data_IF_462305587483
#
_entry.id   IF_462305587483
#
_cell.length_a   1.000
_cell.length_b   1.000
_cell.length_c   1.000
_cell.angle_alpha   90.00
_cell.angle_beta   90.00
_cell.angle_gamma   90.00
#
_symmetry.space_group_name_H-M   'P 1'
#
loop_
_entity.id
_entity.type
_entity.pdbx_description
1 polymer ?
#
# COMPACT_ATOMS: atom_id res chain seq x y z
N UNK A 1 -24.72 22.26 59.30
CA UNK A 1 -25.71 22.17 57.96
C UNK A 1 -24.52 23.05 56.41
N UNK A 2 -24.12 21.77 56.23
CA UNK A 2 -24.36 21.23 55.05
C UNK A 2 -23.73 21.54 53.75
N UNK A 3 -22.59 20.81 53.04
CA UNK A 3 -22.04 21.52 51.87
C UNK A 3 -23.51 21.28 50.45
N UNK A 4 -22.82 21.81 49.55
CA UNK A 4 -23.16 22.05 48.47
C UNK A 4 -22.00 22.81 47.38
N UNK A 5 -21.14 22.27 46.60
CA UNK A 5 -20.56 22.96 45.50
C UNK A 5 -21.16 23.13 44.32
N UNK A 6 -21.37 24.03 43.48
CA UNK A 6 -21.79 24.00 42.48
C UNK A 6 -20.83 25.18 41.26
N UNK A 7 -19.78 24.25 40.61
CA UNK A 7 -19.18 23.99 39.55
C UNK A 7 -19.79 24.97 38.14
N UNK A 8 -19.84 26.26 37.67
CA UNK A 8 -20.26 25.92 36.50
C UNK A 8 -19.01 26.99 35.81
N UNK A 9 -17.99 25.88 35.21
CA UNK A 9 -17.56 25.97 34.27
C UNK A 9 -18.05 26.46 32.62
N UNK A 10 -17.96 27.80 32.27
CA UNK A 10 -18.31 28.15 31.20
C UNK A 10 -17.51 27.26 30.47
N UNK A 11 -18.56 26.55 29.31
CA UNK A 11 -18.07 25.60 28.47
C UNK A 11 -17.19 26.26 27.35
N UNK A 12 -15.33 26.71 27.17
CA UNK A 12 -15.10 27.21 26.12
C UNK A 12 -15.51 26.95 25.25
N UNK A 13 -16.08 27.74 24.70
CA UNK A 13 -16.26 27.85 23.18
C UNK A 13 -15.20 27.29 22.35
N UNK A 14 -14.59 26.33 22.28
CA UNK A 14 -13.61 25.84 21.22
C UNK A 14 -14.28 26.13 20.34
N UNK A 15 -13.87 26.66 19.42
CA UNK A 15 -13.68 27.28 17.72
C UNK A 15 -13.52 26.08 17.14
N UNK A 16 -14.30 25.14 17.02
CA UNK A 16 -14.26 24.07 15.90
C UNK A 16 -14.04 24.91 14.84
N UNK A 17 -12.73 24.91 14.43
CA UNK A 17 -12.37 25.60 13.13
C UNK A 17 -13.06 23.96 12.33
N UNK A 18 -14.14 23.80 11.22
CA UNK A 18 -15.08 23.06 10.75
C UNK A 18 -13.75 22.47 9.77
N UNK A 19 -12.46 21.88 10.52
CA UNK A 19 -12.07 21.22 9.46
C UNK A 19 -12.35 19.85 8.48
N UNK A 20 -13.27 19.73 7.31
CA UNK A 20 -13.89 18.75 7.42
C UNK A 20 -12.63 17.65 6.52
N UNK A 21 -12.48 16.36 6.99
CA UNK A 21 -11.56 15.37 7.12
C UNK A 21 -12.26 14.05 5.86
N UNK A 22 -11.57 14.05 5.06
CA UNK A 22 -12.45 12.71 3.90
C UNK A 22 -11.69 11.44 3.50
N UNK A 23 -12.68 10.67 4.06
CA UNK A 23 -11.85 8.94 4.07
C UNK A 23 -12.57 8.22 2.92
N UNK A 24 -11.85 7.04 2.19
CA UNK A 24 -12.16 6.41 1.47
C UNK A 24 -13.70 5.51 1.99
N UNK A 25 -14.31 5.01 1.14
CA UNK A 25 -15.46 4.39 1.50
C UNK A 25 -14.99 2.81 1.88
N UNK A 26 -15.10 3.18 3.50
CA UNK A 26 -14.56 1.26 4.02
C UNK A 26 -16.38 0.90 4.95
N UNK A 27 -16.31 -0.28 4.63
CA UNK A 27 -17.44 -0.68 5.53
C UNK A 27 -16.27 -1.37 6.71
N UNK A 28 -16.56 -0.63 8.06
CA UNK A 28 -15.65 -1.03 9.25
C UNK A 28 -15.13 -0.02 10.41
N UNK A 29 -15.06 -0.40 11.55
CA UNK A 29 -14.48 0.33 12.78
C UNK A 29 -14.07 1.48 12.91
N UNK A 30 -14.10 2.00 12.33
CA UNK A 30 -13.34 3.41 12.74
C UNK A 30 -13.60 4.57 11.61
N UNK A 31 -14.77 5.25 11.58
CA UNK A 31 -15.38 6.53 11.34
C UNK A 31 -14.49 7.31 11.95
N UNK A 32 -13.78 8.37 11.49
CA UNK A 32 -13.35 9.40 12.29
C UNK A 32 -14.60 10.46 12.37
N UNK A 33 -14.52 11.08 13.25
CA UNK A 33 -16.33 12.06 13.43
C UNK A 33 -15.53 13.11 12.40
N UNK A 34 -16.84 13.29 11.60
CA UNK A 34 -16.31 14.33 10.52
C UNK A 34 -16.22 13.97 9.30
N UNK A 35 -15.72 12.65 8.85
CA UNK A 35 -15.25 12.37 7.71
C UNK A 35 -16.53 12.65 6.22
N UNK A 36 -16.13 12.72 5.12
CA UNK A 36 -17.22 12.58 3.59
C UNK A 36 -16.19 11.51 3.18
N UNK A 37 -17.52 11.04 2.72
CA UNK A 37 -17.06 9.50 1.59
C UNK A 37 -16.48 10.07 0.43
N UNK A 38 -15.57 9.36 0.07
CA UNK A 38 -14.72 9.61 -1.30
C UNK A 38 -15.91 8.72 -2.42
N UNK A 39 -16.08 9.40 -3.50
CA UNK A 39 -16.70 8.53 -4.47
C UNK A 39 -16.18 7.02 -5.44
N UNK A 40 -14.69 7.22 -4.77
CA UNK A 40 -13.91 5.53 -5.62
C UNK A 40 -13.37 5.43 -3.62
N UNK A 41 -12.47 4.71 -4.53
CA UNK A 41 -12.07 3.03 -3.19
C UNK A 41 -10.87 3.63 -2.79
N UNK A 42 -9.90 2.86 -2.52
CA UNK A 42 -8.46 2.98 -1.90
C UNK A 42 -7.44 1.80 -3.21
N UNK A 43 -8.09 1.07 -3.53
CA UNK A 43 -8.01 0.56 -4.89
C UNK A 43 -7.35 1.16 -5.89
N UNK A 44 -6.27 0.52 -6.45
CA UNK A 44 -5.34 1.19 -7.59
C UNK A 44 -6.12 1.23 -9.08
N UNK A 45 -7.08 0.15 -8.88
CA UNK A 45 -7.92 0.21 -10.40
C UNK A 45 -9.07 1.21 -10.00
N UNK A 46 -9.62 1.19 -9.10
CA UNK A 46 -10.83 2.62 -8.47
C UNK A 46 -9.88 3.94 -8.96
N UNK A 47 -8.85 4.18 -8.76
CA UNK A 47 -8.02 5.28 -8.58
C UNK A 47 -7.67 6.06 -9.68
N UNK A 48 -7.39 4.54 -10.92
CA UNK A 48 -7.18 4.88 -12.15
C UNK A 48 -7.95 5.27 -12.93
N UNK A 49 -9.63 4.46 -12.93
CA UNK A 49 -10.51 4.92 -13.37
C UNK A 49 -11.08 6.47 -13.32
N UNK A 50 -11.00 6.40 -11.81
CA UNK A 50 -11.39 8.07 -11.47
C UNK A 50 -10.37 9.28 -12.03
N UNK A 51 -8.93 8.86 -11.84
CA UNK A 51 -8.50 9.83 -12.06
C UNK A 51 -7.67 10.04 -13.80
N UNK A 52 -8.75 9.23 -14.38
CA UNK A 52 -8.37 9.90 -15.96
C UNK A 52 -9.76 8.58 -16.66
N UNK A 53 -10.59 9.73 -16.92
CA UNK A 53 -12.21 9.44 -17.82
C UNK A 53 -11.60 8.57 -18.79
N UNK A 54 -12.73 8.03 -18.90
CA UNK A 54 -13.27 7.45 -19.91
C UNK A 54 -12.49 7.08 -21.21
N UNK A 55 -11.80 6.42 -21.83
CA UNK A 55 -10.96 6.02 -23.17
C UNK A 55 -9.85 5.44 -22.94
N UNK A 56 -8.92 5.96 -22.34
CA UNK A 56 -7.29 5.16 -22.34
C UNK A 56 -7.71 4.58 -21.08
N UNK A 57 -7.58 3.03 -21.35
CA UNK A 57 -6.34 2.11 -20.21
C UNK A 57 -5.39 2.50 -19.85
N UNK A 58 -5.95 3.50 -18.59
CA UNK A 58 -4.25 3.73 -17.85
C UNK A 58 -4.13 2.90 -17.00
N UNK A 59 -2.71 2.33 -17.13
CA UNK A 59 -2.46 1.34 -16.23
C UNK A 59 -1.41 2.29 -15.59
N UNK A 60 -1.00 1.41 -14.02
CA UNK A 60 0.18 2.33 -12.90
C UNK A 60 1.34 2.19 -13.41
N UNK A 61 1.47 1.12 -14.42
CA UNK A 61 2.99 1.66 -14.69
C UNK A 61 3.40 3.21 -16.03
N UNK A 62 1.98 3.93 -16.35
CA UNK A 62 2.30 5.28 -16.85
C UNK A 62 2.06 6.17 -16.09
N UNK A 63 1.55 5.95 -14.68
CA UNK A 63 1.66 6.95 -13.93
C UNK A 63 2.78 7.92 -13.88
N UNK A 64 2.96 9.21 -14.87
CA UNK A 64 4.04 9.87 -14.12
C UNK A 64 3.97 10.22 -12.41
N UNK A 65 4.88 10.37 -12.04
CA UNK A 65 5.47 10.77 -10.68
C UNK A 65 7.14 11.27 -11.13
N UNK A 66 6.87 12.35 -9.93
CA UNK A 66 8.09 13.31 -9.70
C UNK A 66 7.67 14.24 -9.02
N UNK A 67 8.98 15.24 -8.52
CA UNK A 67 8.46 16.39 -7.63
C UNK A 67 7.48 17.74 -7.73
N UNK A 68 6.97 17.80 -9.30
CA UNK A 68 6.24 18.50 -9.90
C UNK A 68 4.63 17.80 -9.59
N UNK A 69 4.65 16.42 -9.84
CA UNK A 69 3.35 15.75 -9.72
C UNK A 69 3.04 15.79 -8.06
N UNK A 70 4.15 15.74 -7.43
CA UNK A 70 3.79 15.41 -5.84
C UNK A 70 3.38 17.07 -5.51
N UNK A 71 3.99 18.29 -6.09
CA UNK A 71 3.29 19.07 -5.55
C UNK A 71 2.12 19.69 -5.96
N UNK A 72 1.68 18.73 -7.25
CA UNK A 72 0.31 19.49 -7.76
C UNK A 72 -0.28 18.40 -6.87
N UNK A 73 -0.52 17.13 -6.54
CA UNK A 73 -1.22 16.56 -5.70
C UNK A 73 -1.31 17.18 -4.67
N UNK A 74 -0.40 17.79 -4.02
CA UNK A 74 -0.73 18.12 -2.45
C UNK A 74 -1.90 19.59 -2.84
N UNK A 75 -1.36 20.50 -3.74
CA UNK A 75 -2.63 21.09 -4.32
C UNK A 75 -3.30 20.97 -4.68
N UNK A 76 -3.83 20.29 -5.43
CA UNK A 76 -5.05 19.41 -5.53
C UNK A 76 -5.88 19.34 -4.20
N UNK A 77 -5.44 18.21 -2.83
CA UNK A 77 -5.74 18.14 -1.61
C UNK A 77 -5.95 19.27 -1.17
N UNK A 78 -5.72 20.74 -1.18
CA UNK A 78 -5.73 21.65 -0.33
C UNK A 78 -6.85 22.79 -1.74
N UNK A 79 -7.10 22.54 -2.57
CA UNK A 79 -8.17 22.82 -3.51
C UNK A 79 -9.40 22.38 -2.92
N UNK A 80 -10.91 23.18 -3.65
CA UNK A 80 -12.21 22.32 -4.07
C UNK A 80 -11.83 21.11 -4.54
N UNK A 81 -12.79 20.29 -3.54
CA UNK A 81 -12.64 18.76 -4.86
C UNK A 81 -12.83 18.81 -5.74
N UNK A 82 -12.53 17.64 -6.37
CA UNK A 82 -12.70 17.20 -7.15
C UNK A 82 -12.18 15.38 -7.58
N UNK A 83 -12.85 14.75 -7.59
CA UNK A 83 -12.48 13.09 -7.77
C UNK A 83 -11.37 13.13 -8.49
N UNK A 84 -11.75 13.21 -9.69
CA UNK A 84 -10.16 13.21 -10.91
C UNK A 84 -8.73 13.48 -9.95
N UNK A 85 -8.76 14.94 -9.75
CA UNK A 85 -7.79 15.18 -9.12
C UNK A 85 -7.22 14.73 -7.59
N UNK A 86 -8.23 14.49 -6.87
CA UNK A 86 -7.97 13.48 -5.90
C UNK A 86 -7.60 12.43 -5.69
N UNK A 87 -8.30 11.64 -6.71
CA UNK A 87 -7.62 10.19 -7.10
C UNK A 87 -6.48 10.21 -7.35
N UNK A 88 -5.98 11.34 -8.03
CA UNK A 88 -4.93 11.34 -9.62
C UNK A 88 -3.53 12.12 -7.87
N UNK A 89 -4.05 12.87 -7.42
CA UNK A 89 -3.13 13.08 -6.11
C UNK A 89 -2.66 11.68 -5.45
N UNK A 90 -3.58 11.30 -5.03
CA UNK A 90 -3.58 9.86 -4.29
C UNK A 90 -2.86 8.55 -4.87
N UNK A 91 -3.04 8.61 -6.39
CA UNK A 91 -2.15 7.83 -7.05
C UNK A 91 -0.55 8.19 -6.50
N UNK A 92 -0.46 9.70 -7.10
CA UNK A 92 0.84 9.85 -7.03
C UNK A 92 1.52 9.63 -5.78
N UNK A 93 0.85 10.07 -4.22
CA UNK A 93 1.42 9.63 -3.24
C UNK A 93 1.27 8.42 -2.95
N UNK A 94 0.39 7.71 -3.00
CA UNK A 94 0.60 5.90 -2.64
C UNK A 94 1.91 5.39 -4.07
N UNK A 95 2.36 6.14 -4.43
CA UNK A 95 3.59 5.73 -5.41
C UNK A 95 4.92 5.87 -5.12
N UNK A 96 5.09 6.89 -4.63
CA UNK A 96 5.76 7.79 -4.25
C UNK A 96 6.12 7.67 -2.89
N UNK A 97 5.57 7.62 -1.67
CA UNK A 97 5.61 7.34 -0.45
C UNK A 97 5.13 6.15 0.40
N UNK A 98 4.28 5.84 -0.31
CA UNK A 98 4.13 4.10 0.33
C UNK A 98 4.80 3.00 -0.04
N UNK A 99 4.91 2.86 -1.34
CA UNK A 99 5.07 2.12 -2.28
C UNK A 99 6.85 1.81 -1.73
N UNK A 100 7.30 3.42 -1.84
CA UNK A 100 9.08 3.38 -1.59
C UNK A 100 9.18 3.10 0.00
N UNK A 101 8.17 2.99 1.19
CA UNK A 101 7.98 2.37 2.53
C UNK A 101 8.45 0.68 2.14
N UNK A 102 7.33 0.42 1.27
CA UNK A 102 7.63 -1.31 1.13
C UNK A 102 8.51 -1.56 0.13
N UNK A 103 9.24 -0.97 -0.39
CA UNK A 103 10.43 -1.45 -1.23
C UNK A 103 11.10 -0.40 -1.60
N UNK A 104 12.37 -0.95 -1.35
CA UNK A 104 13.94 -0.48 -0.97
C UNK A 104 14.32 0.34 -3.07
N UNK A 105 13.92 -0.53 -3.97
CA UNK A 105 14.12 0.01 -5.34
C UNK A 105 13.60 0.93 -5.77
N UNK A 106 12.01 0.81 -4.86
CA UNK A 106 11.06 1.96 -5.66
C UNK A 106 11.41 3.53 -4.71
N UNK A 107 12.05 3.25 -3.43
CA UNK A 107 12.74 4.63 -2.94
C UNK A 107 13.25 4.92 -3.78
N UNK A 108 15.07 4.02 -4.24
CA UNK A 108 16.03 4.69 -5.12
C UNK A 108 15.54 5.44 -6.28
N UNK A 109 14.59 4.54 -6.50
CA UNK A 109 13.91 5.16 -8.05
C UNK A 109 13.26 6.62 -7.83
N UNK A 110 12.17 6.82 -6.61
CA UNK A 110 11.97 8.12 -6.12
C UNK A 110 12.93 8.73 -5.96
N UNK A 111 14.20 8.55 -5.30
CA UNK A 111 15.35 9.79 -5.20
C UNK A 111 15.21 10.49 -6.99
N UNK A 112 15.46 9.65 -7.79
CA UNK A 112 16.09 9.82 -9.39
C UNK A 112 14.81 10.55 -9.53
N UNK A 113 13.27 10.24 -9.20
CA UNK A 113 12.23 11.22 -9.75
C UNK A 113 12.10 12.35 -8.89
N UNK A 114 12.46 12.57 -7.97
CA UNK A 114 12.71 14.12 -7.43
C UNK A 114 13.46 15.02 -8.11
N UNK A 115 14.20 14.41 -9.21
CA UNK A 115 15.54 15.37 -10.34
C UNK A 115 14.34 15.59 -11.58
N UNK A 116 13.83 14.62 -11.86
CA UNK A 116 13.36 14.72 -13.18
C UNK A 116 11.75 13.54 -13.25
N UNK A 117 10.62 13.94 -13.79
CA UNK A 117 9.40 13.36 -13.63
C UNK A 117 9.29 12.24 -14.59
N UNK A 118 9.30 10.94 -14.25
CA UNK A 118 8.88 9.74 -15.13
C UNK A 118 7.62 9.10 -14.95
N UNK A 119 7.84 7.93 -16.04
CA UNK A 119 6.85 7.32 -16.04
C UNK A 119 6.84 5.96 -14.36
N UNK A 120 6.36 5.39 -13.61
CA UNK A 120 6.66 4.82 -12.58
C UNK A 120 7.05 3.24 -12.86
N UNK A 121 6.55 3.39 -14.47
CA UNK A 121 7.45 2.04 -14.98
C UNK A 121 6.65 0.44 -14.25
N UNK A 122 7.01 -0.66 -15.77
CA UNK A 122 6.68 -2.15 -15.18
C UNK A 122 6.97 -2.64 -14.41
N UNK A 123 8.61 -2.25 -13.71
CA UNK A 123 9.29 -3.36 -12.88
C UNK A 123 8.70 -2.90 -11.33
N UNK A 124 8.50 -1.49 -11.37
CA UNK A 124 7.89 -0.85 -9.88
C UNK A 124 6.62 -1.16 -9.84
N UNK A 125 5.65 -1.28 -11.02
CA UNK A 125 4.39 -2.22 -10.80
C UNK A 125 4.53 -3.57 -10.47
N UNK A 126 5.23 -4.27 -11.08
CA UNK A 126 5.07 -5.15 -10.51
C UNK A 126 5.70 -5.84 -9.10
N UNK A 127 6.58 -5.02 -8.83
CA UNK A 127 7.13 -5.16 -7.28
C UNK A 127 5.65 -5.15 -6.21
N UNK A 128 5.37 -3.63 -6.71
CA UNK A 128 3.95 -3.35 -6.09
C UNK A 128 2.77 -4.50 -6.22
N UNK A 129 2.38 -5.35 -7.54
CA UNK A 129 1.40 -6.28 -7.51
C UNK A 129 1.68 -6.91 -6.81
N UNK A 130 2.64 -7.50 -6.83
CA UNK A 130 3.11 -8.94 -5.73
C UNK A 130 3.92 -8.82 -4.20
N UNK A 131 3.75 -7.57 -3.71
CA UNK A 131 4.57 -7.09 -2.46
C UNK A 131 3.81 -8.69 -1.30
N UNK A 132 2.58 -9.09 -1.77
CA UNK A 132 1.81 -10.25 -0.73
C UNK A 132 2.51 -11.67 -0.45
N UNK A 133 2.64 -11.63 -1.91
CA UNK A 133 3.46 -13.05 -2.45
C UNK A 133 5.08 -12.70 -1.70
N UNK A 134 5.69 -11.87 -1.95
CA UNK A 134 7.52 -11.51 -1.96
C UNK A 134 7.11 -11.86 -0.32
N UNK A 135 6.31 -10.81 0.54
CA UNK A 135 6.50 -10.94 1.81
C UNK A 135 5.93 -12.87 2.55
N UNK A 136 5.64 -13.40 2.08
CA UNK A 136 5.24 -14.71 2.14
C UNK A 136 5.83 -15.70 1.83
N UNK A 137 7.04 -15.39 0.67
CA UNK A 137 8.20 -16.12 0.66
C UNK A 137 9.24 -15.59 1.30
N UNK A 138 10.02 -14.43 1.62
CA UNK A 138 10.61 -14.29 2.71
C UNK A 138 10.37 -14.75 3.65
N UNK A 139 8.85 -14.78 4.67
CA UNK A 139 8.71 -15.35 6.07
C UNK A 139 8.42 -16.62 6.01
N UNK A 140 8.20 -17.42 4.46
CA UNK A 140 8.29 -18.58 4.77
C UNK A 140 10.44 -19.42 4.81
N UNK A 141 11.36 -18.50 4.38
CA UNK A 141 12.48 -18.59 4.00
C UNK A 141 13.39 -18.46 5.43
N UNK A 142 12.61 -17.32 6.04
CA UNK A 142 13.28 -17.27 7.09
C UNK A 142 12.75 -18.75 8.23
N UNK A 143 11.32 -18.67 8.38
CA UNK A 143 11.53 -20.07 9.54
C UNK A 143 11.63 -21.34 9.18
N UNK A 144 11.52 -21.51 7.38
CA UNK A 144 11.93 -22.57 7.28
C UNK A 144 13.40 -22.60 6.36
N UNK A 145 14.40 -22.28 6.83
CA UNK A 145 15.24 -22.37 5.58
C UNK A 145 15.94 -23.27 4.69
N UNK A 146 15.65 -24.61 5.51
CA UNK A 146 16.28 -25.77 4.75
C UNK A 146 14.66 -26.22 3.86
N UNK A 147 13.55 -25.84 3.59
CA UNK A 147 12.39 -26.14 3.03
C UNK A 147 12.78 -25.20 1.25
N UNK A 148 12.61 -26.36 0.54
CA UNK A 148 12.39 -25.87 -0.72
C UNK A 148 11.53 -25.10 -0.96
N UNK A 149 10.87 -24.28 -0.89
CA UNK A 149 9.74 -23.37 -1.67
C UNK A 149 10.14 -22.46 -3.09
N UNK A 150 9.66 -23.13 -3.93
CA UNK A 150 9.79 -22.75 -4.83
C UNK A 150 9.10 -21.10 -5.08
N UNK A 151 10.04 -20.15 -5.45
CA UNK A 151 9.41 -18.95 -6.06
C UNK A 151 8.03 -18.69 -6.86
N UNK A 152 6.68 -18.26 -6.34
CA UNK A 152 5.94 -18.27 -7.39
C UNK A 152 6.58 -17.49 -8.48
N UNK A 153 5.79 -17.89 -9.37
CA UNK A 153 6.53 -18.10 -11.34
C UNK A 153 6.30 -16.30 -11.47
N UNK A 154 5.36 -15.28 -11.37
CA UNK A 154 5.29 -13.91 -11.59
C UNK A 154 6.24 -13.05 -10.83
N UNK A 155 6.91 -13.94 -9.54
CA UNK A 155 7.90 -13.23 -8.80
C UNK A 155 9.39 -13.64 -9.79
N UNK A 156 9.59 -14.73 -9.71
CA UNK A 156 10.44 -15.48 -10.81
C UNK A 156 11.01 -14.93 -11.82
N UNK A 157 10.10 -13.84 -12.44
CA UNK A 157 10.21 -13.09 -13.64
C UNK A 157 11.13 -12.17 -13.43
N UNK A 158 11.49 -11.41 -12.10
CA UNK A 158 11.72 -10.49 -11.49
C UNK A 158 13.39 -11.06 -11.08
N UNK A 159 13.02 -11.97 -9.99
CA UNK A 159 14.26 -12.44 -9.40
C UNK A 159 14.77 -13.96 -10.24
N UNK A 160 15.82 -13.84 -10.73
CA UNK A 160 16.20 -14.50 -11.59
C UNK A 160 16.98 -15.74 -10.43
N UNK A 161 16.91 -17.32 -10.70
CA UNK A 161 17.83 -18.06 -10.50
C UNK A 161 16.97 -18.30 -8.55
N UNK A 162 15.75 -17.68 -8.14
CA UNK A 162 15.13 -17.98 -6.89
C UNK A 162 16.15 -17.18 -5.89
N UNK A 163 17.00 -16.28 -6.44
CA UNK A 163 18.07 -15.49 -5.45
C UNK A 163 17.18 -14.91 -4.01
N UNK A 164 17.41 -15.55 -3.31
CA UNK A 164 16.53 -14.78 -1.76
C UNK A 164 17.26 -13.69 -1.63
N UNK A 165 18.41 -13.06 -1.73
CA UNK A 165 19.20 -12.25 -1.18
C UNK A 165 18.51 -10.84 -2.40
N UNK A 166 18.51 -11.11 -3.26
CA UNK A 166 17.84 -10.02 -4.33
C UNK A 166 16.41 -9.10 -3.53
N UNK A 167 15.49 -10.72 -3.58
CA UNK A 167 14.63 -10.23 -2.70
C UNK A 167 14.41 -9.45 -1.86
N UNK A 168 15.33 -9.79 -0.91
CA UNK A 168 15.32 -8.87 0.48
C UNK A 168 16.21 -7.73 -0.07
N UNK A 169 17.14 -7.44 -0.60
CA UNK A 169 17.67 -6.32 -1.25
C UNK A 169 16.31 -4.68 -1.58
N UNK A 170 15.10 -6.00 -2.26
CA UNK A 170 14.48 -5.01 -3.16
C UNK A 170 13.07 -4.28 -2.50
N UNK A 171 13.37 -5.47 -0.82
CA UNK A 171 12.13 -5.16 0.04
C UNK A 171 12.20 -4.41 1.18
N UNK A 172 12.14 -3.00 1.38
CA UNK A 172 11.65 -2.34 2.79
C UNK A 172 11.13 -2.04 3.68
N UNK A 173 9.77 -3.34 3.63
CA UNK A 173 9.00 -3.54 4.67
C UNK A 173 8.34 -4.82 4.30
N UNK A 174 7.66 -6.36 5.07
CA UNK A 174 7.26 -6.74 4.83
C UNK A 174 5.90 -7.14 5.68
N UNK A 175 4.66 -7.65 4.25
CA UNK A 175 2.98 -7.83 5.67
C UNK A 175 3.17 -8.04 6.12
N UNK A 176 2.62 -8.28 7.66
CA UNK A 176 2.40 -8.81 8.73
C UNK A 176 1.98 -10.01 8.37
N UNK A 177 1.91 -11.44 8.69
CA UNK A 177 1.17 -12.31 7.89
C UNK A 177 1.01 -13.68 8.49
N UNK A 178 0.02 -14.29 8.99
CA UNK A 178 0.23 -15.33 9.33
C UNK A 178 0.33 -16.59 8.45
N UNK A 179 1.10 -17.27 8.29
CA UNK A 179 1.19 -18.60 7.27
C UNK A 179 0.62 -19.36 8.02
N UNK A 180 0.14 -20.84 7.38
CA UNK A 180 -0.22 -22.07 7.84
C UNK A 180 0.81 -22.56 6.61
N UNK A 181 1.74 -23.56 7.13
CA UNK A 181 2.49 -24.71 6.08
C UNK A 181 1.50 -25.86 6.33
N UNK A 182 1.22 -26.49 5.75
CA UNK A 182 0.64 -27.69 5.41
C UNK A 182 1.79 -28.66 4.98
N UNK A 183 2.21 -29.52 5.57
CA UNK A 183 3.23 -30.87 4.65
C UNK A 183 2.36 -32.26 5.08
N UNK A 184 2.60 -32.90 4.29
CA UNK A 184 2.83 -34.78 3.86
C UNK A 184 3.64 -35.02 4.80
N UNK A 185 3.72 -36.05 5.40
CA UNK A 185 4.31 -36.52 6.32
C UNK A 185 5.01 -37.96 5.28
N UNK A 186 5.73 -38.72 4.61
CA UNK A 186 6.22 -39.66 4.11
C UNK A 186 7.39 -40.30 4.40
N UNK A 187 7.18 -41.62 5.18
CA UNK A 187 8.62 -42.01 5.49
C UNK A 187 9.62 -41.55 6.35
N UNK A 188 8.84 -40.78 7.87
CA UNK A 188 9.45 -40.34 8.82
C UNK A 188 10.32 -38.78 8.20
N UNK A 189 10.12 -38.52 6.94
CA UNK A 189 11.03 -37.11 6.60
C UNK A 189 9.41 -36.27 6.30
N UNK A 190 9.58 -35.01 6.62
CA UNK A 190 8.46 -34.42 5.89
C UNK A 190 8.77 -33.82 4.52
N UNK A 191 7.98 -34.49 3.83
CA UNK A 191 7.46 -33.93 2.40
C UNK A 191 6.76 -33.38 1.72
N UNK A 192 7.02 -32.09 1.72
CA UNK A 192 5.81 -31.44 1.51
C UNK A 192 5.52 -31.72 -0.30
N UNK A 193 4.76 -32.69 -0.61
CA UNK A 193 3.62 -33.13 -1.28
C UNK A 193 2.14 -31.96 -1.58
N UNK A 194 2.50 -31.30 -1.61
CA UNK A 194 1.38 -30.21 -1.38
C UNK A 194 1.65 -29.03 -1.60
N UNK A 195 0.46 -27.90 -2.40
CA UNK A 195 0.43 -26.37 -2.46
C UNK A 195 0.34 -26.44 -1.12
N UNK A 196 1.71 -25.10 -0.78
CA UNK A 196 1.80 -24.13 0.38
C UNK A 196 0.17 -23.40 0.11
N UNK A 197 -0.49 -23.43 1.34
CA UNK A 197 -1.71 -22.75 1.31
C UNK A 197 -1.49 -21.37 2.30
N UNK A 198 -1.32 -20.01 1.35
CA UNK A 198 -1.14 -19.16 2.35
C UNK A 198 -2.33 -18.24 2.26
N UNK A 199 -3.21 -18.29 3.59
CA UNK A 199 -3.37 -17.40 4.00
C UNK A 199 -3.46 -16.21 4.68
N UNK A 200 -3.81 -14.77 3.68
CA UNK A 200 -3.50 -13.71 4.45
C UNK A 200 -5.15 -13.38 4.67
N UNK A 201 -4.68 -13.17 6.53
CA UNK A 201 -6.66 -12.28 7.06
C UNK A 201 -5.70 -11.00 6.66
#
# INVERSE_FOLDING_TARGET
MSWETGSRRDPGKHRDSGEVRREFKREGLRRIDRSEDLTFTECYDSLLETAFERGEKMKLENVVVGKEELQLALRWFASTYSPERWAKGILVVALMISESVRFETVLNNVVEYFLESRQFGSDNTALVKNWGKMSAYLIIKEKYPNLEFPMHRRIRGYFKDNDVQKVVEAMGMLKNMKIRVTCDWRLGEPVLTGAVSVSIR
#
